data_IF_167769490035
#
_entry.id   IF_167769490035
#
_cell.length_a   1.000
_cell.length_b   1.000
_cell.length_c   1.000
_cell.angle_alpha   90.00
_cell.angle_beta   90.00
_cell.angle_gamma   90.00
#
_symmetry.space_group_name_H-M   'P 1'
#
loop_
_entity.id
_entity.type
_entity.pdbx_description
1 polymer ?
#
# COMPACT_ATOMS: atom_id res chain seq x y z
N UNK A 1 -26.17 -33.76 76.89
CA UNK A 1 -24.33 -33.53 76.98
C UNK A 1 -24.70 -33.17 75.16
N UNK A 2 -23.64 -32.03 74.98
CA UNK A 2 -23.78 -30.86 73.99
C UNK A 2 -23.89 -31.67 72.63
N UNK A 3 -24.83 -31.15 72.14
CA UNK A 3 -24.77 -31.21 70.15
C UNK A 3 -23.52 -29.53 70.02
N UNK A 4 -22.44 -30.08 69.46
CA UNK A 4 -22.02 -28.95 69.07
C UNK A 4 -22.38 -28.35 67.87
N UNK A 5 -23.17 -27.06 67.73
CA UNK A 5 -23.69 -25.98 66.88
C UNK A 5 -22.57 -25.70 65.71
N UNK A 6 -22.24 -26.73 65.09
CA UNK A 6 -21.34 -26.29 63.65
C UNK A 6 -22.12 -25.37 62.90
N UNK A 7 -21.34 -24.05 62.97
CA UNK A 7 -21.81 -22.93 62.11
C UNK A 7 -21.49 -23.39 60.37
N UNK A 8 -22.73 -23.47 60.20
CA UNK A 8 -22.82 -23.87 58.44
C UNK A 8 -22.25 -22.61 57.66
N UNK A 9 -22.39 -21.28 58.31
CA UNK A 9 -21.81 -20.03 57.35
C UNK A 9 -20.33 -20.05 57.22
N UNK A 10 -19.71 -20.58 58.09
CA UNK A 10 -18.03 -21.15 57.65
C UNK A 10 -17.87 -21.87 57.05
N UNK A 11 -18.22 -23.26 56.42
CA UNK A 11 -17.89 -24.10 55.88
C UNK A 11 -18.69 -23.61 54.57
N UNK A 12 -19.29 -23.09 54.04
CA UNK A 12 -20.12 -22.24 52.85
C UNK A 12 -19.13 -20.92 52.07
N UNK A 13 -17.84 -20.59 53.36
CA UNK A 13 -17.06 -19.56 52.44
C UNK A 13 -15.64 -20.26 52.16
N UNK A 14 -15.52 -21.79 52.81
CA UNK A 14 -14.21 -22.05 52.01
C UNK A 14 -14.03 -22.92 50.96
N UNK A 15 -15.82 -23.30 50.89
CA UNK A 15 -15.84 -23.71 49.37
C UNK A 15 -16.16 -22.74 48.27
N UNK A 16 -16.22 -21.06 48.31
CA UNK A 16 -15.92 -20.27 47.54
C UNK A 16 -14.60 -20.00 47.61
N UNK A 17 -13.41 -19.82 48.06
CA UNK A 17 -12.54 -19.77 47.87
C UNK A 17 -11.80 -20.74 47.09
N UNK A 18 -11.98 -21.90 47.15
CA UNK A 18 -11.81 -23.21 46.67
C UNK A 18 -12.19 -22.89 44.72
N UNK A 19 -13.17 -22.62 45.02
CA UNK A 19 -13.66 -22.59 43.47
C UNK A 19 -12.72 -21.67 42.56
N UNK A 20 -12.38 -20.07 43.06
CA UNK A 20 -11.94 -19.55 42.17
C UNK A 20 -10.25 -19.31 41.92
N UNK A 21 -9.29 -20.52 42.46
CA UNK A 21 -8.47 -21.44 42.00
C UNK A 21 -8.76 -22.49 41.16
N UNK A 22 -9.54 -23.12 40.38
CA UNK A 22 -9.72 -24.30 39.59
C UNK A 22 -9.86 -23.15 37.90
N UNK A 23 -10.42 -21.99 37.72
CA UNK A 23 -10.76 -21.59 36.67
C UNK A 23 -9.16 -21.10 36.02
N UNK A 24 -8.13 -21.83 35.82
CA UNK A 24 -7.05 -21.68 35.38
C UNK A 24 -6.75 -23.01 34.18
N UNK A 25 -7.77 -24.00 34.02
CA UNK A 25 -7.52 -24.43 33.34
C UNK A 25 -8.06 -24.11 32.07
N UNK A 26 -6.94 -24.16 31.01
CA UNK A 26 -6.92 -24.05 29.51
C UNK A 26 -8.30 -24.47 28.78
N UNK A 27 -8.95 -23.64 27.96
CA UNK A 27 -9.92 -23.52 27.08
C UNK A 27 -9.71 -22.74 25.94
N UNK A 28 -8.70 -23.18 24.66
CA UNK A 28 -9.28 -22.89 23.59
C UNK A 28 -10.25 -22.88 22.95
N UNK A 29 -10.78 -21.90 23.22
CA UNK A 29 -12.22 -21.56 22.48
C UNK A 29 -12.26 -20.22 21.68
N UNK A 30 -12.32 -21.10 20.43
CA UNK A 30 -12.25 -19.65 19.33
C UNK A 30 -13.21 -18.55 19.69
N UNK A 31 -12.32 -17.69 19.74
CA UNK A 31 -13.04 -16.08 20.07
C UNK A 31 -13.37 -15.95 19.22
N UNK A 32 -14.43 -15.65 18.12
CA UNK A 32 -14.86 -15.38 17.19
C UNK A 32 -16.19 -14.78 17.56
N UNK A 33 -17.00 -14.24 18.56
CA UNK A 33 -17.95 -13.81 18.85
C UNK A 33 -17.96 -12.59 19.73
N UNK A 34 -18.33 -11.34 19.12
CA UNK A 34 -18.58 -10.37 19.63
C UNK A 34 -17.97 -9.19 19.92
N UNK A 35 -16.92 -9.06 18.68
CA UNK A 35 -16.40 -7.26 18.99
C UNK A 35 -17.20 -6.49 17.96
N UNK A 36 -18.31 -6.65 17.50
CA UNK A 36 -19.09 -5.80 17.15
C UNK A 36 -20.08 -4.41 17.98
N UNK A 37 -20.06 -4.99 19.42
CA UNK A 37 -20.25 -3.73 20.20
C UNK A 37 -19.09 -3.09 20.60
N UNK A 38 -18.07 -3.13 20.42
CA UNK A 38 -16.94 -2.53 20.99
C UNK A 38 -16.48 -1.67 19.55
N UNK A 39 -16.71 -2.20 18.82
CA UNK A 39 -16.57 -1.37 17.26
C UNK A 39 -17.58 -0.45 16.65
N UNK A 40 -18.55 -0.49 16.90
CA UNK A 40 -20.18 0.41 16.94
C UNK A 40 -19.82 1.70 17.74
N UNK A 41 -18.65 1.10 19.09
CA UNK A 41 -18.55 2.30 20.33
C UNK A 41 -17.40 3.23 19.46
N UNK A 42 -16.57 2.87 18.80
CA UNK A 42 -15.23 3.61 18.31
C UNK A 42 -16.00 4.07 17.03
N UNK A 43 -16.76 3.57 16.43
CA UNK A 43 -17.56 4.05 15.38
C UNK A 43 -18.13 5.93 15.48
N UNK A 44 -19.38 5.66 16.28
CA UNK A 44 -19.93 6.71 16.99
C UNK A 44 -18.92 7.64 17.61
N UNK A 45 -18.28 6.93 18.53
CA UNK A 45 -17.02 8.45 19.49
C UNK A 45 -16.00 9.03 18.34
N UNK A 46 -15.88 8.45 17.26
CA UNK A 46 -14.60 9.17 16.28
C UNK A 46 -16.13 9.98 15.39
N UNK A 47 -16.97 9.49 15.07
CA UNK A 47 -17.87 10.56 14.42
C UNK A 47 -17.94 11.93 15.11
N UNK A 48 -18.77 11.38 16.36
CA UNK A 48 -18.82 12.86 17.85
C UNK A 48 -17.59 13.91 17.61
N UNK A 49 -15.96 13.07 17.52
CA UNK A 49 -15.13 13.57 17.56
C UNK A 49 -14.76 14.69 16.47
N UNK A 50 -15.00 13.86 15.54
CA UNK A 50 -14.28 14.41 13.62
C UNK A 50 -15.74 15.71 14.03
N UNK A 51 -16.92 15.74 13.92
CA UNK A 51 -17.86 16.96 13.71
C UNK A 51 -18.03 17.72 15.28
N UNK A 52 -17.23 17.54 16.28
CA UNK A 52 -16.99 18.34 17.43
C UNK A 52 -15.43 19.49 16.88
N UNK A 53 -14.84 19.18 15.83
CA UNK A 53 -13.40 19.64 15.46
C UNK A 53 -14.03 21.16 14.79
N UNK A 54 -13.15 22.20 15.54
CA UNK A 54 -13.30 23.36 14.57
C UNK A 54 -12.84 23.27 13.50
N UNK A 55 -11.76 22.65 12.93
CA UNK A 55 -10.80 22.39 11.83
C UNK A 55 -12.18 21.96 10.79
N UNK A 56 -12.69 20.96 11.38
CA UNK A 56 -13.57 19.57 10.62
C UNK A 56 -14.82 20.61 10.28
N UNK A 57 -15.48 21.32 10.75
CA UNK A 57 -16.58 22.34 10.73
C UNK A 57 -16.35 23.48 9.75
N UNK A 58 -15.14 23.80 9.93
CA UNK A 58 -14.74 25.13 8.82
C UNK A 58 -14.76 24.33 7.49
N UNK A 59 -14.32 23.14 7.33
CA UNK A 59 -13.85 22.52 5.97
C UNK A 59 -15.27 21.93 5.63
N UNK A 60 -15.91 21.50 6.02
CA UNK A 60 -17.59 20.31 5.78
C UNK A 60 -18.45 21.91 5.73
N UNK A 61 -18.30 22.51 6.17
CA UNK A 61 -19.23 23.98 6.50
C UNK A 61 -20.82 23.25 6.70
N UNK A 62 -21.95 23.51 6.39
CA UNK A 62 -23.31 23.20 6.83
C UNK A 62 -23.70 22.42 6.03
N UNK A 63 -23.69 22.20 4.48
CA UNK A 63 -24.19 21.30 3.67
C UNK A 63 -22.87 20.25 3.29
N UNK A 64 -23.36 19.17 3.57
CA UNK A 64 -22.65 18.04 4.29
C UNK A 64 -23.17 16.76 4.74
N UNK A 65 -22.80 15.59 3.95
CA UNK A 65 -23.39 14.07 4.12
C UNK A 65 -22.56 13.33 4.13
N UNK A 66 -22.53 12.33 5.42
CA UNK A 66 -22.19 11.49 5.98
C UNK A 66 -22.01 10.32 5.02
N UNK A 67 -21.00 9.30 4.57
CA UNK A 67 -21.00 8.35 3.93
C UNK A 67 -20.75 7.11 4.49
N UNK A 68 -19.55 7.45 5.67
CA UNK A 68 -19.44 6.22 6.08
C UNK A 68 -18.69 6.80 7.29
N UNK A 69 -18.30 5.22 8.40
CA UNK A 69 -17.35 5.55 9.27
C UNK A 69 -16.64 4.19 8.88
N UNK A 70 -15.38 4.09 8.89
CA UNK A 70 -14.41 2.76 8.28
C UNK A 70 -13.16 3.22 9.25
N UNK A 71 -12.39 1.97 9.04
CA UNK A 71 -10.81 2.17 9.25
C UNK A 71 -10.24 2.07 7.97
N UNK A 72 -8.78 3.00 7.97
CA UNK A 72 -8.21 3.39 7.05
C UNK A 72 -6.59 3.48 7.67
N UNK A 73 -5.93 2.81 7.08
CA UNK A 73 -4.28 3.29 7.01
C UNK A 73 -3.82 4.83 6.49
N UNK A 74 -3.64 5.53 7.28
CA UNK A 74 -2.72 6.77 7.60
C UNK A 74 -1.42 6.65 7.73
N UNK A 75 -0.61 7.13 6.54
CA UNK A 75 1.21 7.35 6.39
C UNK A 75 1.51 8.55 6.50
N UNK A 76 1.72 9.40 7.23
CA UNK A 76 2.25 10.78 7.09
C UNK A 76 3.50 11.16 6.99
N UNK A 77 4.33 11.48 6.20
CA UNK A 77 6.04 11.41 6.26
C UNK A 77 6.36 13.51 6.18
N UNK A 78 6.64 13.70 7.00
CA UNK A 78 6.83 15.16 7.45
C UNK A 78 7.38 15.56 8.62
N UNK A 79 8.36 16.52 8.58
CA UNK A 79 9.16 17.12 9.58
C UNK A 79 9.91 16.01 10.34
N UNK A 80 10.98 14.90 9.30
CA UNK A 80 11.51 14.14 9.58
C UNK A 80 10.67 13.15 10.82
N UNK A 81 9.62 13.40 11.21
CA UNK A 81 8.89 12.05 12.16
C UNK A 81 7.87 11.41 10.56
N UNK A 82 7.64 10.15 11.26
CA UNK A 82 6.56 9.04 10.21
C UNK A 82 5.68 8.83 10.84
N UNK A 83 4.39 9.02 11.04
CA UNK A 83 3.06 8.48 11.64
C UNK A 83 2.54 6.95 10.41
N UNK A 84 2.68 6.10 11.16
CA UNK A 84 2.04 5.09 10.17
C UNK A 84 1.26 4.17 11.36
N UNK A 85 0.02 4.64 11.05
CA UNK A 85 -0.58 3.62 11.92
C UNK A 85 -2.26 3.45 11.37
N UNK A 86 -3.29 2.47 11.68
CA UNK A 86 -4.56 2.90 11.90
C UNK A 86 -5.78 3.60 12.41
N UNK A 87 -6.27 4.06 11.98
CA UNK A 87 -7.33 5.12 12.47
C UNK A 87 -8.89 4.69 11.98
N UNK A 88 -9.83 5.12 12.69
CA UNK A 88 -10.80 5.14 12.36
C UNK A 88 -10.91 6.58 11.26
N UNK A 89 -11.86 6.73 10.54
CA UNK A 89 -11.72 7.33 9.44
C UNK A 89 -13.36 8.15 8.92
N UNK A 90 -13.80 8.88 9.51
CA UNK A 90 -14.66 9.76 9.00
C UNK A 90 -15.30 9.95 7.37
N UNK A 91 -15.72 9.62 6.38
CA UNK A 91 -16.09 10.04 5.27
C UNK A 91 -17.25 11.08 4.87
N UNK A 92 -16.83 12.23 4.83
CA UNK A 92 -18.10 13.30 4.42
C UNK A 92 -17.68 14.09 3.12
N UNK A 93 -18.97 13.98 2.57
CA UNK A 93 -19.32 14.15 1.42
C UNK A 93 -19.57 15.93 1.31
N UNK A 94 -18.90 16.77 1.03
CA UNK A 94 -19.47 18.01 0.72
C UNK A 94 -19.64 18.36 -0.99
N UNK A 95 -20.38 19.99 -1.35
CA UNK A 95 -20.73 19.97 -2.40
C UNK A 95 -19.85 19.60 -3.82
N UNK A 96 -18.54 20.18 -3.36
CA UNK A 96 -16.93 20.18 -4.32
C UNK A 96 -16.63 19.36 -3.99
N UNK A 97 -16.48 18.26 -2.93
CA UNK A 97 -15.58 17.36 -2.42
C UNK A 97 -16.08 16.29 -1.52
N UNK A 98 -14.82 15.20 -1.26
CA UNK A 98 -14.81 13.98 -0.53
C UNK A 98 -14.28 14.42 0.79
N UNK A 99 -14.01 14.45 2.08
CA UNK A 99 -13.46 14.33 2.72
C UNK A 99 -13.15 13.36 4.01
N UNK A 100 -11.73 13.01 3.99
CA UNK A 100 -11.54 11.89 4.63
C UNK A 100 -10.95 12.25 5.82
N UNK A 101 -11.20 12.00 7.27
CA UNK A 101 -11.32 12.40 8.32
C UNK A 101 -10.68 11.24 9.65
N UNK A 102 -9.40 11.62 9.59
CA UNK A 102 -8.65 10.75 10.56
C UNK A 102 -8.69 10.87 12.06
N UNK A 103 -9.15 10.41 12.68
CA UNK A 103 -9.75 10.43 14.33
C UNK A 103 -8.59 9.59 14.89
N UNK A 104 -8.17 10.21 16.45
CA UNK A 104 -7.65 9.32 17.42
C UNK A 104 -8.54 9.31 18.53
N UNK A 105 -9.12 8.15 18.62
CA UNK A 105 -10.06 7.74 19.64
C UNK A 105 -10.05 8.38 20.73
N UNK A 106 -8.54 7.53 20.97
CA UNK A 106 -7.75 7.19 22.59
C UNK A 106 -7.72 8.92 22.95
N UNK A 107 -6.85 9.69 21.81
CA UNK A 107 -6.82 11.96 22.50
C UNK A 107 -7.42 12.06 22.00
N UNK A 108 -9.22 11.29 21.62
CA UNK A 108 -10.17 12.82 21.34
C UNK A 108 -9.96 13.53 20.80
N UNK A 109 -9.13 13.70 19.32
CA UNK A 109 -8.32 14.23 18.23
C UNK A 109 -8.08 14.50 16.96
N UNK A 110 -8.57 14.85 15.96
CA UNK A 110 -8.40 14.90 14.51
C UNK A 110 -7.11 14.99 13.98
N UNK A 111 -6.59 13.85 13.62
CA UNK A 111 -5.13 13.61 13.35
C UNK A 111 -5.15 14.32 11.66
N UNK A 112 -6.06 14.09 11.20
CA UNK A 112 -5.28 13.91 9.13
C UNK A 112 -6.84 14.64 8.95
N UNK A 113 -6.58 15.50 7.94
CA UNK A 113 -8.26 15.87 7.13
C UNK A 113 -7.27 16.04 5.51
N UNK A 114 -8.04 14.45 5.02
CA UNK A 114 -7.49 14.58 3.24
C UNK A 114 -9.17 14.80 2.70
N UNK A 115 -8.66 15.71 1.39
CA UNK A 115 -9.81 16.09 0.71
C UNK A 115 -9.23 15.84 -0.55
N UNK A 116 -10.59 14.98 -1.38
CA UNK A 116 -10.53 15.04 -2.75
C UNK A 116 -11.54 15.46 -3.64
N UNK A 117 -11.40 16.60 -4.59
CA UNK A 117 -12.36 17.65 -5.24
C UNK A 117 -13.65 16.39 -6.25
N UNK A 118 -14.30 16.82 -6.14
CA UNK A 118 -14.99 16.51 -7.04
C UNK A 118 -15.37 16.81 -7.97
N UNK A 119 -14.79 16.13 -9.39
CA UNK A 119 -14.62 16.79 -10.81
C UNK A 119 -15.86 18.02 -11.32
N UNK A 120 -15.68 19.08 -11.25
CA UNK A 120 -16.93 19.50 -12.09
C UNK A 120 -17.04 19.40 -13.37
N UNK A 121 -18.33 18.93 -13.77
CA UNK A 121 -18.21 18.65 -15.14
C UNK A 121 -18.20 19.23 -15.97
N UNK A 122 -16.74 19.36 -17.02
CA UNK A 122 -16.59 20.63 -17.45
C UNK A 122 -17.71 20.97 -18.23
N UNK A 123 -17.71 22.44 -18.53
CA UNK A 123 -18.65 22.91 -19.24
C UNK A 123 -18.87 22.23 -20.60
N UNK A 124 -20.65 21.85 -20.96
CA UNK A 124 -20.99 21.14 -21.79
C UNK A 124 -20.45 22.18 -22.99
N UNK A 125 -19.11 21.64 -23.75
CA UNK A 125 -19.41 22.59 -25.20
C UNK A 125 -20.34 21.97 -26.06
N UNK A 126 -21.04 23.42 -26.46
CA UNK A 126 -22.23 22.56 -27.44
C UNK A 126 -21.62 22.56 -28.49
N UNK A 127 -22.00 20.98 -28.80
CA UNK A 127 -20.61 20.46 -29.81
C UNK A 127 -21.20 21.27 -31.46
N UNK A 128 -19.99 22.41 -32.05
CA UNK A 128 -19.61 22.70 -33.30
C UNK A 128 -19.93 21.33 -33.98
N UNK A 129 -20.86 21.35 -34.64
CA UNK A 129 -21.50 20.58 -35.80
C UNK A 129 -20.23 19.91 -36.98
N UNK A 130 -18.95 20.14 -37.19
CA UNK A 130 -18.32 19.57 -37.93
C UNK A 130 -18.80 18.11 -38.55
N UNK A 131 -19.36 18.72 -39.97
CA UNK A 131 -19.63 17.52 -40.53
C UNK A 131 -18.48 16.76 -41.33
N UNK A 132 -17.53 15.93 -39.92
CA UNK A 132 -16.84 14.65 -40.84
C UNK A 132 -17.67 13.30 -40.80
N UNK A 133 -16.99 12.48 -41.62
CA UNK A 133 -17.92 11.32 -41.29
C UNK A 133 -17.03 10.91 -40.24
N UNK A 134 -17.66 9.95 -39.14
CA UNK A 134 -17.54 8.59 -37.97
C UNK A 134 -15.97 7.54 -38.96
N UNK A 135 -15.02 8.65 -38.07
CA UNK A 135 -13.85 7.71 -38.34
C UNK A 135 -13.58 6.35 -37.53
N UNK A 136 -13.71 5.12 -38.17
CA UNK A 136 -13.38 4.08 -37.51
C UNK A 136 -11.93 3.98 -36.91
N UNK A 137 -11.88 4.05 -36.14
CA UNK A 137 -10.74 3.93 -35.30
C UNK A 137 -10.70 2.26 -33.84
N UNK A 138 -9.42 1.52 -34.74
CA UNK A 138 -9.81 0.17 -34.02
C UNK A 138 -8.48 0.01 -33.16
N UNK A 139 -7.81 -0.56 -32.45
CA UNK A 139 -6.74 -0.72 -31.83
C UNK A 139 -6.09 -1.06 -32.82
N UNK A 140 -5.78 -1.57 -33.66
CA UNK A 140 -4.65 -1.67 -35.01
C UNK A 140 -3.99 -0.53 -35.65
N UNK A 141 -5.10 0.17 -35.97
CA UNK A 141 -4.83 1.44 -36.38
C UNK A 141 -3.80 2.55 -35.16
N UNK A 142 -4.59 2.43 -33.83
CA UNK A 142 -3.29 2.86 -32.85
C UNK A 142 -2.28 2.46 -32.57
N UNK A 143 -1.98 1.79 -32.40
CA UNK A 143 -0.87 0.24 -32.92
C UNK A 143 0.65 0.88 -34.09
N UNK A 144 -0.64 0.72 -35.27
CA UNK A 144 0.38 1.04 -36.29
C UNK A 144 0.53 2.16 -36.63
N UNK A 145 -0.27 3.10 -36.47
CA UNK A 145 -0.31 4.30 -36.51
C UNK A 145 -0.10 5.58 -35.79
N UNK A 146 -0.55 5.92 -34.87
CA UNK A 146 -0.03 6.12 -33.52
C UNK A 146 1.01 5.99 -33.10
N UNK A 147 1.24 4.84 -32.33
CA UNK A 147 2.35 4.67 -31.15
C UNK A 147 3.47 3.79 -32.23
N UNK A 148 3.83 4.15 -33.81
CA UNK A 148 4.97 3.89 -34.58
C UNK A 148 5.77 5.09 -34.65
N UNK A 149 4.65 6.50 -34.62
CA UNK A 149 5.75 7.46 -34.60
C UNK A 149 6.65 7.40 -34.01
N UNK A 150 8.56 8.12 -34.54
CA UNK A 150 9.40 8.06 -33.60
C UNK A 150 9.54 8.78 -32.43
N UNK A 151 8.45 10.16 -32.28
CA UNK A 151 8.25 11.36 -31.24
C UNK A 151 7.50 10.49 -30.35
N UNK A 152 7.09 9.42 -30.24
CA UNK A 152 6.27 8.44 -29.01
C UNK A 152 7.19 7.29 -28.92
N UNK A 153 7.85 6.96 -29.75
CA UNK A 153 8.67 5.44 -29.09
C UNK A 153 9.77 5.83 -28.63
N UNK A 154 10.07 7.42 -28.75
CA UNK A 154 11.78 7.79 -28.28
C UNK A 154 11.32 7.95 -26.84
N UNK A 155 9.48 8.09 -26.59
CA UNK A 155 9.56 8.69 -24.86
C UNK A 155 8.85 7.57 -24.20
N UNK A 156 8.42 6.87 -24.66
CA UNK A 156 7.41 5.16 -24.40
C UNK A 156 8.55 3.92 -24.33
N UNK A 157 9.42 3.80 -25.02
CA UNK A 157 10.12 2.79 -25.64
C UNK A 157 9.04 1.62 -26.62
N UNK A 158 10.06 0.78 -27.17
CA UNK A 158 8.90 -0.53 -27.71
C UNK A 158 8.10 -1.28 -27.80
N UNK A 159 8.48 -1.56 -26.05
CA UNK A 159 7.60 -2.31 -25.05
C UNK A 159 6.88 -1.60 -24.46
N UNK A 160 5.76 -1.61 -24.76
CA UNK A 160 4.44 -1.54 -24.22
C UNK A 160 2.76 -2.04 -24.48
N UNK A 161 2.20 -1.91 -23.92
CA UNK A 161 0.45 -2.46 -23.80
C UNK A 161 -0.31 -1.08 -24.07
N UNK A 162 -1.63 -1.19 -24.97
CA UNK A 162 -2.43 -0.24 -24.93
C UNK A 162 -3.11 -0.88 -24.18
N UNK A 163 -3.78 0.17 -22.97
CA UNK A 163 -4.42 -0.31 -21.80
C UNK A 163 -6.10 0.18 -21.98
N UNK A 164 -6.18 1.66 -22.96
CA UNK A 164 -7.21 2.31 -23.36
C UNK A 164 -7.47 3.46 -24.39
N UNK A 165 -8.27 3.47 -24.91
CA UNK A 165 -8.73 5.40 -25.85
C UNK A 165 -9.73 5.60 -25.26
N UNK A 166 -9.75 7.02 -25.62
CA UNK A 166 -11.30 7.78 -25.69
C UNK A 166 -10.97 8.95 -26.62
N UNK A 167 -12.04 9.36 -27.30
CA UNK A 167 -12.17 10.29 -27.94
C UNK A 167 -12.57 11.71 -27.17
N UNK A 168 -11.67 12.50 -27.49
CA UNK A 168 -11.91 14.03 -27.06
C UNK A 168 -12.22 14.85 -28.15
N UNK A 169 -13.18 16.13 -27.86
CA UNK A 169 -13.27 17.42 -28.79
C UNK A 169 -13.91 16.95 -29.83
N UNK A 170 -15.14 16.16 -30.03
CA UNK A 170 -15.80 16.01 -31.09
C UNK A 170 -15.29 14.81 -31.99
N UNK A 171 -14.49 13.84 -31.41
CA UNK A 171 -14.12 12.92 -32.15
C UNK A 171 -12.57 13.05 -32.99
N UNK A 172 -12.41 14.68 -32.48
CA UNK A 172 -10.98 15.22 -33.86
C UNK A 172 -9.54 14.87 -32.67
N UNK A 173 -9.85 14.58 -31.29
CA UNK A 173 -8.14 13.80 -30.47
C UNK A 173 -8.82 12.37 -30.30
N UNK A 174 -8.03 11.84 -30.17
CA UNK A 174 -7.86 10.33 -29.21
C UNK A 174 -6.62 10.80 -28.09
N UNK A 175 -7.12 10.00 -27.02
CA UNK A 175 -6.34 10.04 -25.89
C UNK A 175 -6.18 8.37 -25.89
N UNK A 176 -4.54 8.01 -25.88
CA UNK A 176 -4.33 6.76 -25.70
C UNK A 176 -3.73 6.35 -24.03
N UNK A 177 -3.92 6.18 -23.53
CA UNK A 177 -3.83 5.17 -22.52
C UNK A 177 -2.57 4.02 -22.35
N UNK A 178 -1.25 3.88 -22.65
CA UNK A 178 -0.36 3.15 -22.57
C UNK A 178 0.33 2.94 -21.41
N UNK A 179 0.55 1.04 -20.92
CA UNK A 179 1.20 1.11 -20.19
C UNK A 179 2.49 0.35 -20.70
N UNK A 180 3.64 0.49 -20.04
CA UNK A 180 4.95 0.13 -20.29
C UNK A 180 5.66 -0.39 -19.31
N UNK A 181 6.83 -1.05 -19.44
CA UNK A 181 7.63 -1.42 -17.82
C UNK A 181 7.60 -0.43 -17.45
N UNK A 182 8.20 0.93 -17.76
CA UNK A 182 8.74 1.69 -17.25
C UNK A 182 7.67 2.68 -15.94
N UNK A 183 6.66 2.93 -16.92
CA UNK A 183 5.31 4.10 -16.51
C UNK A 183 4.42 3.61 -17.24
N UNK A 184 2.93 4.54 -16.56
CA UNK A 184 2.17 4.46 -17.58
C UNK A 184 1.57 6.23 -18.00
N UNK A 185 1.54 6.13 -19.65
CA UNK A 185 1.37 7.43 -20.34
C UNK A 185 0.00 7.50 -20.80
N UNK A 186 0.01 8.81 -21.11
CA UNK A 186 -1.67 9.37 -21.91
C UNK A 186 -1.10 9.81 -23.16
N UNK A 187 -1.42 9.97 -23.81
CA UNK A 187 -0.61 10.19 -25.45
C UNK A 187 -2.09 10.88 -25.83
N UNK A 188 -2.13 12.42 -26.46
CA UNK A 188 -2.96 13.07 -27.31
C UNK A 188 -2.53 13.33 -28.43
N UNK A 189 -3.56 13.00 -29.35
CA UNK A 189 -3.19 12.55 -30.70
C UNK A 189 -4.42 13.34 -31.52
N UNK A 190 -4.17 14.17 -32.38
CA UNK A 190 -5.27 14.90 -33.13
C UNK A 190 -5.24 14.00 -34.73
N UNK A 191 -6.36 13.46 -34.69
CA UNK A 191 -6.56 12.88 -36.17
C UNK A 191 -6.54 13.73 -36.87
N UNK A 192 -6.73 14.98 -37.45
CA UNK A 192 -6.99 15.84 -38.31
C UNK A 192 -5.96 16.27 -38.81
N UNK A 193 -4.63 16.42 -37.93
CA UNK A 193 -3.93 16.90 -38.57
C UNK A 193 -2.15 15.57 -38.67
N UNK A 194 -2.54 14.68 -37.85
CA UNK A 194 -1.91 13.67 -37.81
C UNK A 194 -0.31 13.58 -36.48
N UNK A 195 -0.80 14.73 -35.77
CA UNK A 195 0.26 15.08 -34.78
C UNK A 195 -0.14 14.64 -33.19
N UNK A 196 1.02 14.55 -32.68
CA UNK A 196 1.04 13.88 -30.96
C UNK A 196 0.70 15.32 -30.76
N UNK A 197 0.18 15.41 -29.96
CA UNK A 197 -0.48 17.08 -29.14
C UNK A 197 0.10 17.02 -27.91
N UNK A 198 -0.14 15.92 -26.84
CA UNK A 198 1.06 15.77 -25.77
C UNK A 198 0.94 14.41 -25.40
N UNK A 199 2.53 13.90 -24.51
CA UNK A 199 3.27 12.71 -24.37
C UNK A 199 2.88 13.13 -22.63
N UNK A 200 2.10 12.55 -21.61
CA UNK A 200 1.89 13.01 -20.31
C UNK A 200 2.02 11.30 -19.54
N UNK A 201 3.52 11.79 -18.36
CA UNK A 201 3.59 10.56 -17.84
C UNK A 201 2.57 10.68 -16.34
N UNK A 202 1.50 9.94 -16.27
CA UNK A 202 0.41 9.57 -15.65
C UNK A 202 0.59 8.90 -14.33
N UNK A 203 1.97 8.03 -14.19
CA UNK A 203 1.92 7.28 -12.93
C UNK A 203 3.45 7.03 -12.93
N UNK A 204 4.45 8.56 -12.61
CA UNK A 204 5.92 8.12 -12.99
C UNK A 204 6.84 7.73 -12.14
N UNK A 205 6.04 6.84 -10.67
CA UNK A 205 6.33 6.67 -9.96
C UNK A 205 6.02 5.09 -10.08
N UNK A 206 5.82 4.57 -11.14
CA UNK A 206 5.62 2.75 -11.41
C UNK A 206 7.07 1.94 -10.65
N UNK A 207 6.86 1.82 -9.37
CA UNK A 207 8.01 0.65 -8.83
C UNK A 207 8.21 -0.34 -9.46
N UNK A 208 9.01 -1.02 -10.01
CA UNK A 208 9.25 -2.53 -10.67
C UNK A 208 10.57 -2.52 -9.73
N UNK A 209 10.75 -3.77 -9.14
CA UNK A 209 11.88 -4.58 -8.76
C UNK A 209 12.08 -6.20 -9.53
N UNK A 210 13.37 -5.81 -9.72
CA UNK A 210 13.74 -6.63 -10.78
C UNK A 210 14.99 -7.88 -10.64
N UNK A 211 15.17 -8.62 -10.88
CA UNK A 211 16.35 -9.72 -10.55
C UNK A 211 17.43 -9.27 -11.52
N UNK A 212 18.49 -8.78 -11.01
CA UNK A 212 19.78 -8.92 -11.02
C UNK A 212 21.10 -9.69 -11.34
N UNK A 213 22.11 -10.02 -12.27
CA UNK A 213 23.25 -10.80 -12.14
C UNK A 213 24.14 -10.22 -11.04
N UNK A 214 24.61 -11.35 -10.09
CA UNK A 214 25.34 -10.36 -9.01
C UNK A 214 26.86 -10.59 -9.44
N UNK A 215 27.91 -9.08 -9.21
CA UNK A 215 29.49 -9.96 -9.58
C UNK A 215 29.53 -10.72 -8.57
N UNK A 216 31.30 -11.05 -8.82
CA UNK A 216 31.75 -12.05 -7.92
C UNK A 216 32.51 -10.76 -6.61
N UNK A 217 32.71 -9.53 -7.15
CA UNK A 217 33.05 -8.50 -6.43
C UNK A 217 31.44 -8.21 -5.28
N UNK A 218 30.41 -7.93 -5.95
CA UNK A 218 29.31 -7.73 -5.05
C UNK A 218 29.09 -9.30 -4.22
N UNK A 219 29.06 -10.35 -5.06
CA UNK A 219 28.88 -11.63 -4.05
C UNK A 219 29.64 -11.39 -2.70
N UNK A 220 30.66 -11.65 -2.76
CA UNK A 220 32.33 -11.43 -1.95
C UNK A 220 31.66 -10.16 -0.65
N UNK A 221 31.19 -8.90 -1.21
CA UNK A 221 30.77 -8.07 -0.30
C UNK A 221 29.43 -8.41 0.17
N UNK A 222 28.79 -9.02 -0.25
CA UNK A 222 27.47 -9.45 0.64
C UNK A 222 27.79 -10.98 1.59
N UNK A 223 28.53 -11.76 0.99
CA UNK A 223 28.51 -12.95 1.69
C UNK A 223 29.62 -12.63 2.91
N UNK A 224 30.55 -11.16 2.97
CA UNK A 224 31.11 -10.52 4.05
C UNK A 224 30.39 -10.52 5.24
N UNK A 225 29.03 -9.14 4.85
CA UNK A 225 28.12 -8.72 5.37
C UNK A 225 27.20 -10.04 6.03
N UNK A 226 26.57 -11.05 5.64
CA UNK A 226 26.04 -11.96 6.10
C UNK A 226 26.80 -12.68 7.25
N UNK A 227 28.33 -13.18 6.65
CA UNK A 227 28.78 -13.70 7.59
C UNK A 227 29.50 -13.26 8.84
N UNK A 228 29.44 -12.21 8.96
CA UNK A 228 29.79 -11.21 10.32
C UNK A 228 28.75 -11.50 10.96
N UNK A 229 26.89 -11.81 10.80
CA UNK A 229 26.64 -11.73 11.83
C UNK A 229 26.49 -12.83 12.46
N UNK A 230 25.88 -12.31 13.48
CA UNK A 230 26.33 -13.31 15.09
C UNK A 230 24.80 -14.63 14.62
N UNK A 231 23.74 -14.41 14.15
CA UNK A 231 22.82 -15.61 13.79
C UNK A 231 23.31 -16.45 12.89
N UNK A 232 23.63 -15.68 11.99
CA UNK A 232 24.86 -16.82 10.70
C UNK A 232 25.53 -17.79 10.93
N UNK A 233 26.41 -16.94 12.02
CA UNK A 233 27.64 -17.88 12.43
C UNK A 233 27.38 -18.77 13.38
N UNK A 234 26.28 -18.89 14.45
CA UNK A 234 25.40 -19.72 14.83
C UNK A 234 25.04 -20.59 14.25
N UNK A 235 24.17 -20.01 13.07
CA UNK A 235 23.38 -21.83 12.21
C UNK A 235 24.67 -22.50 11.40
N UNK A 236 25.45 -21.52 11.16
CA UNK A 236 26.84 -22.19 10.15
C UNK A 236 27.30 -23.08 11.08
N UNK A 237 27.46 -22.83 12.03
CA UNK A 237 29.08 -23.68 13.25
C UNK A 237 30.42 -23.99 12.82
N UNK A 238 30.55 -23.17 11.61
CA UNK A 238 31.79 -23.90 10.68
C UNK A 238 31.50 -25.02 9.83
N UNK A 239 30.38 -25.55 9.36
CA UNK A 239 30.09 -26.41 8.36
C UNK A 239 30.34 -25.85 6.56
N UNK A 240 30.21 -26.62 5.93
CA UNK A 240 30.50 -26.01 4.98
C UNK A 240 29.23 -26.06 4.10
N UNK A 241 29.08 -25.36 3.27
CA UNK A 241 27.61 -24.69 2.89
C UNK A 241 27.71 -24.20 0.67
N UNK A 242 26.48 -24.26 0.61
CA UNK A 242 26.17 -24.01 -0.65
C UNK A 242 25.69 -22.74 -0.40
N UNK A 243 26.15 -21.96 -1.30
CA UNK A 243 25.75 -20.15 -1.77
C UNK A 243 24.94 -20.04 -3.09
N UNK A 244 23.83 -19.75 -3.09
CA UNK A 244 23.39 -18.78 -4.48
C UNK A 244 22.58 -17.35 -3.22
N UNK A 245 22.59 -16.73 -4.87
CA UNK A 245 22.21 -15.37 -4.30
C UNK A 245 21.52 -14.69 -5.46
N UNK A 246 20.51 -13.92 -5.40
CA UNK A 246 19.56 -13.57 -5.84
C UNK A 246 19.79 -11.81 -5.51
N UNK A 247 19.99 -10.63 -6.43
CA UNK A 247 19.78 -8.94 -6.38
C UNK A 247 18.96 -8.92 -6.76
N UNK A 248 17.82 -7.86 -5.62
CA UNK A 248 16.76 -6.87 -6.54
C UNK A 248 16.72 -5.90 -6.40
N UNK A 249 16.34 -5.24 -7.30
CA UNK A 249 16.99 -3.34 -7.87
C UNK A 249 15.53 -3.42 -7.84
N UNK A 250 15.35 -1.75 -7.83
CA UNK A 250 13.99 -1.11 -7.61
C UNK A 250 14.44 -0.53 -8.92
N UNK A 251 13.63 -0.36 -9.67
CA UNK A 251 13.61 0.69 -10.58
C UNK A 251 12.53 1.73 -10.26
N UNK A 252 12.73 2.92 -10.62
CA UNK A 252 11.66 3.88 -10.51
C UNK A 252 11.66 4.83 -12.14
N UNK A 253 10.10 4.95 -12.86
CA UNK A 253 10.81 5.42 -13.88
C UNK A 253 11.22 4.61 -15.49
N UNK A 254 11.86 3.22 -15.24
CA UNK A 254 12.88 2.42 -15.58
C UNK A 254 14.59 2.96 -15.51
N UNK A 255 14.58 3.89 -14.74
CA UNK A 255 15.89 4.38 -13.98
C UNK A 255 16.33 3.55 -12.56
N UNK A 256 17.42 2.97 -12.40
CA UNK A 256 18.07 2.42 -10.87
C UNK A 256 17.58 3.79 -9.58
N UNK A 257 16.57 3.07 -9.29
CA UNK A 257 16.53 4.26 -7.82
C UNK A 257 17.17 3.72 -6.57
N UNK A 258 17.16 2.09 -6.35
CA UNK A 258 17.91 1.65 -5.63
C UNK A 258 18.68 0.49 -6.06
N UNK A 259 19.93 -0.12 -5.96
CA UNK A 259 20.60 -0.50 -6.03
C UNK A 259 21.83 -1.26 -4.67
N UNK A 260 21.74 -2.01 -4.23
CA UNK A 260 20.70 -3.28 -4.37
C UNK A 260 19.34 -2.50 -3.53
N UNK A 261 17.91 -2.86 -3.65
CA UNK A 261 16.76 -2.70 -2.78
C UNK A 261 16.76 -3.68 -1.79
N UNK A 262 17.07 -5.38 -2.12
CA UNK A 262 17.35 -6.28 -1.51
C UNK A 262 18.45 -7.10 -2.14
N UNK A 263 19.16 -8.33 -0.80
CA UNK A 263 20.05 -9.39 -1.02
C UNK A 263 19.13 -10.56 -0.61
N UNK A 264 18.91 -11.43 -1.57
CA UNK A 264 18.68 -12.70 -0.90
C UNK A 264 19.65 -13.79 -1.12
N UNK A 265 20.15 -13.96 0.05
CA UNK A 265 21.31 -15.22 0.02
C UNK A 265 20.75 -16.18 0.71
N UNK A 266 21.27 -17.63 0.20
CA UNK A 266 20.71 -18.77 0.26
C UNK A 266 21.83 -19.55 0.44
N UNK A 267 21.70 -20.25 2.04
CA UNK A 267 22.87 -21.07 2.07
C UNK A 267 22.04 -22.51 2.26
N UNK A 268 22.16 -23.23 1.63
CA UNK A 268 22.58 -25.18 1.89
C UNK A 268 23.19 -25.60 2.74
N UNK A 269 22.89 -26.04 4.22
CA UNK A 269 23.34 -26.67 5.11
C UNK A 269 23.34 -28.29 4.84
N UNK A 270 23.43 -29.19 4.29
CA UNK A 270 23.16 -30.28 4.35
C UNK A 270 21.83 -31.03 3.75
N UNK A 271 20.91 -30.86 4.59
CA UNK A 271 19.59 -31.25 3.53
C UNK A 271 18.95 -29.62 4.29
N UNK A 272 19.45 -29.28 5.04
CA UNK A 272 18.91 -27.35 5.12
C UNK A 272 18.46 -26.60 4.51
N UNK A 273 17.75 -25.87 4.49
CA UNK A 273 18.03 -24.40 3.53
C UNK A 273 17.77 -22.94 4.49
N UNK A 274 18.82 -22.26 4.42
CA UNK A 274 18.54 -20.99 5.05
C UNK A 274 18.41 -19.48 4.45
N UNK A 275 17.73 -18.98 4.10
CA UNK A 275 17.57 -17.40 2.92
C UNK A 275 17.99 -16.28 4.45
N UNK A 276 18.93 -15.56 4.05
CA UNK A 276 19.26 -14.39 4.44
C UNK A 276 18.99 -13.46 3.45
N UNK A 277 17.83 -12.36 4.17
CA UNK A 277 17.76 -10.96 3.39
C UNK A 277 18.87 -10.07 4.26
N UNK A 278 19.26 -9.52 2.82
CA UNK A 278 20.06 -8.12 3.30
C UNK A 278 19.09 -6.88 2.84
N UNK A 279 18.75 -5.79 3.53
CA UNK A 279 17.94 -4.17 3.28
C UNK A 279 19.04 -3.23 3.74
N UNK A 280 18.37 -2.38 2.66
CA UNK A 280 19.81 -1.00 3.21
C UNK A 280 19.11 -0.10 4.47
N UNK A 281 19.86 -0.27 4.91
CA UNK A 281 19.47 0.60 6.19
C UNK A 281 20.51 1.89 6.37
N UNK A 282 20.23 2.98 6.33
CA UNK A 282 21.18 4.23 5.89
C UNK A 282 22.34 4.17 5.47
N UNK A 283 21.89 3.96 4.46
CA UNK A 283 22.69 3.62 2.84
C UNK A 283 24.19 2.44 3.24
N UNK A 284 23.64 1.46 4.36
CA UNK A 284 24.07 0.22 4.31
C UNK A 284 23.56 -0.75 4.26
N UNK A 285 23.76 -1.98 3.60
CA UNK A 285 23.43 -3.33 3.91
C UNK A 285 23.15 -3.61 5.35
N UNK A 286 22.18 -4.49 5.76
CA UNK A 286 21.76 -5.16 6.71
C UNK A 286 21.32 -6.28 6.55
N UNK A 287 21.84 -7.16 7.97
CA UNK A 287 21.25 -8.74 8.01
C UNK A 287 20.13 -8.23 8.81
N UNK A 288 18.65 -8.26 8.15
CA UNK A 288 17.38 -8.10 8.49
C UNK A 288 16.40 -9.23 9.16
N UNK A 289 16.92 -10.06 8.16
CA UNK A 289 16.12 -11.71 8.47
C UNK A 289 16.90 -12.84 7.98
N UNK A 290 16.76 -13.77 8.77
CA UNK A 290 17.55 -15.65 8.44
C UNK A 290 15.76 -16.06 9.01
N UNK A 291 16.08 -16.97 7.98
CA UNK A 291 15.01 -18.13 7.43
C UNK A 291 15.37 -19.24 7.42
N UNK A 292 14.68 -20.43 8.20
CA UNK A 292 14.98 -21.71 7.71
C UNK A 292 13.59 -21.72 7.11
N UNK A 293 14.11 -22.28 5.32
CA UNK A 293 13.23 -22.86 4.50
C UNK A 293 13.21 -24.39 4.40
N UNK A 294 11.92 -24.87 5.26
CA UNK A 294 11.37 -26.13 5.35
C UNK A 294 11.33 -26.72 3.61
#
# INVERSE_FOLDING_TARGET
MGLLDVDLTKIFLIFIVVFSLIISGCSDKDENKSNEGEEINVSQKALQIALNDSKVRRVIGTNYKIIEVSKSHLEIIGNGTRISRDYPVVVIETKSSIEYIFVDVQNETVVHIGRIYKRSPLPTEEPKQTSMPPVSVNITFIENTILKKDEIKSVIGEEFEVISYEFTNNSTIIKVFVQTPCADYSIKYGLANNTVISIDNVYPWKKTIKEEPVSEEEKQRFLAIALNDSRIKEVLKGRDFNVSMVKYVMYMACQKARDPDSVHITFKLDSEIYRVVLLPYNGELRVVRVERMV
#
